data_IF_315464482959
#
_entry.id   IF_315464482959
#
_cell.length_a   1.000
_cell.length_b   1.000
_cell.length_c   1.000
_cell.angle_alpha   90.00
_cell.angle_beta   90.00
_cell.angle_gamma   90.00
#
_symmetry.space_group_name_H-M   'P 1'
#
loop_
_entity.id
_entity.type
_entity.pdbx_description
1 polymer ?
#
# COMPACT_ATOMS: atom_id res chain seq x y z
N UNK A 1 9.11 -22.88 12.55
CA UNK A 1 10.51 -22.98 12.20
C UNK A 1 11.08 -22.28 11.13
N UNK A 2 10.78 -21.35 10.13
CA UNK A 2 11.72 -20.79 9.19
C UNK A 2 11.64 -18.95 10.24
N UNK A 3 11.64 -19.00 11.12
CA UNK A 3 11.24 -17.66 12.11
C UNK A 3 12.94 -17.83 12.43
N UNK A 4 13.47 -18.29 12.75
CA UNK A 4 15.22 -18.93 12.74
C UNK A 4 16.05 -18.57 12.49
N UNK A 5 16.07 -18.07 11.24
CA UNK A 5 16.92 -17.74 10.43
C UNK A 5 16.70 -16.39 9.90
N UNK A 6 16.05 -15.27 10.69
CA UNK A 6 15.82 -13.96 10.07
C UNK A 6 16.79 -13.44 10.59
N UNK A 7 17.62 -12.15 10.00
CA UNK A 7 18.68 -11.44 9.93
C UNK A 7 18.31 -10.34 11.91
N UNK A 8 16.90 -10.62 12.06
CA UNK A 8 16.35 -9.65 12.90
C UNK A 8 16.05 -10.56 14.28
N UNK A 9 16.00 -11.76 14.10
CA UNK A 9 15.85 -12.92 14.77
C UNK A 9 16.57 -13.45 15.59
N UNK A 10 18.49 -12.98 14.84
CA UNK A 10 19.70 -13.23 15.70
C UNK A 10 20.00 -11.74 16.89
N UNK A 11 18.71 -11.14 16.88
CA UNK A 11 18.84 -10.16 18.07
C UNK A 11 17.44 -10.24 19.34
N UNK A 12 16.44 -11.04 18.78
CA UNK A 12 15.44 -11.45 19.64
C UNK A 12 14.25 -12.21 18.43
N UNK A 13 13.96 -13.33 18.98
CA UNK A 13 13.09 -14.23 18.32
C UNK A 13 11.75 -13.73 18.62
N UNK A 14 11.00 -13.10 19.46
CA UNK A 14 9.81 -12.58 19.37
C UNK A 14 9.37 -12.59 18.01
N UNK A 15 8.31 -13.08 17.72
CA UNK A 15 7.27 -12.73 16.74
C UNK A 15 6.69 -11.19 16.65
N UNK A 16 6.98 -10.92 17.87
CA UNK A 16 5.82 -9.20 17.62
C UNK A 16 6.96 -7.84 17.37
N UNK A 17 8.30 -8.50 17.76
CA UNK A 17 9.14 -8.04 17.18
C UNK A 17 10.06 -8.23 15.82
N UNK A 18 10.03 -9.18 15.55
CA UNK A 18 10.23 -10.04 13.69
C UNK A 18 9.00 -8.80 13.17
N UNK A 19 8.03 -8.69 13.30
CA UNK A 19 6.75 -8.45 12.38
C UNK A 19 6.82 -6.63 12.60
N UNK A 20 6.93 -6.06 13.96
CA UNK A 20 6.88 -4.97 14.11
C UNK A 20 8.69 -4.36 12.88
N UNK A 21 9.35 -4.96 13.37
CA UNK A 21 10.71 -4.58 12.66
C UNK A 21 10.50 -3.84 11.10
N UNK A 22 10.24 -5.55 10.51
CA UNK A 22 9.83 -5.62 9.04
C UNK A 22 9.09 -4.80 9.10
N UNK A 23 8.03 -4.82 9.39
CA UNK A 23 7.09 -3.55 9.15
C UNK A 23 7.21 -2.45 8.97
N UNK A 24 7.93 -1.68 10.05
CA UNK A 24 8.67 -0.06 9.91
C UNK A 24 9.74 -0.26 9.02
N UNK A 25 10.68 -1.57 8.47
CA UNK A 25 11.25 -1.12 7.47
C UNK A 25 10.94 -1.20 6.30
N UNK A 26 9.86 -1.96 5.76
CA UNK A 26 8.79 -1.77 4.68
C UNK A 26 8.47 -0.71 4.30
N UNK A 27 7.53 0.27 5.56
CA UNK A 27 7.03 1.58 5.42
C UNK A 27 8.11 2.47 5.34
N UNK A 28 9.02 2.47 6.09
CA UNK A 28 10.23 3.50 5.77
C UNK A 28 11.12 3.25 3.89
N UNK A 29 10.98 1.73 3.58
CA UNK A 29 11.29 1.99 2.13
C UNK A 29 10.36 2.63 1.23
N UNK A 30 9.14 2.13 1.27
CA UNK A 30 8.15 2.91 0.48
C UNK A 30 7.94 4.38 0.61
N UNK A 31 8.48 5.34 2.12
CA UNK A 31 8.50 6.48 2.22
C UNK A 31 9.83 7.13 1.63
N UNK A 32 10.34 6.32 1.63
CA UNK A 32 12.30 6.32 0.75
C UNK A 32 12.19 6.70 -0.72
N UNK A 33 11.69 5.46 -1.23
CA UNK A 33 11.41 5.40 -2.70
C UNK A 33 10.42 6.52 -3.05
N UNK A 34 9.28 6.92 -2.54
CA UNK A 34 8.30 8.10 -2.77
C UNK A 34 8.61 8.93 -2.59
N UNK A 35 9.49 9.75 -1.78
CA UNK A 35 10.61 10.98 -1.30
C UNK A 35 11.94 10.91 -2.54
N UNK A 36 12.62 9.80 -2.97
CA UNK A 36 13.88 9.77 -3.79
C UNK A 36 13.06 10.78 -5.04
N UNK A 37 11.72 9.72 -5.52
CA UNK A 37 10.97 9.91 -7.11
C UNK A 37 10.68 11.35 -7.04
N UNK A 38 10.10 11.63 -5.95
CA UNK A 38 9.53 13.27 -5.85
C UNK A 38 10.52 14.81 -5.74
N UNK A 39 12.01 14.07 -5.60
CA UNK A 39 12.85 15.01 -4.58
C UNK A 39 13.43 15.62 -5.75
N UNK A 40 13.23 15.65 -7.33
CA UNK A 40 14.04 16.58 -8.32
C UNK A 40 12.96 15.98 -9.80
N UNK A 41 11.38 16.72 -9.96
CA UNK A 41 10.99 16.51 -10.75
C UNK A 41 11.46 17.14 -12.09
N UNK A 42 11.89 16.81 -12.81
CA UNK A 42 12.29 16.62 -14.12
C UNK A 42 10.88 17.11 -15.05
N UNK A 43 11.17 18.21 -15.77
CA UNK A 43 10.01 17.89 -17.21
C UNK A 43 9.98 16.29 -17.88
N UNK A 44 11.62 15.98 -18.66
CA UNK A 44 11.54 15.17 -18.95
C UNK A 44 12.13 14.30 -18.20
N UNK A 45 11.49 13.19 -17.41
CA UNK A 45 11.57 12.15 -16.36
C UNK A 45 13.00 11.73 -16.69
N UNK A 46 13.63 11.24 -15.53
CA UNK A 46 14.70 10.12 -15.78
C UNK A 46 14.99 9.46 -14.47
N UNK A 47 15.83 7.94 -14.49
CA UNK A 47 15.79 7.27 -13.37
C UNK A 47 14.25 6.75 -12.86
N UNK A 48 14.75 7.03 -11.14
CA UNK A 48 13.62 6.75 -10.42
C UNK A 48 12.27 7.59 -10.63
N UNK A 49 12.58 8.54 -10.90
CA UNK A 49 11.32 9.12 -11.78
C UNK A 49 10.25 8.39 -12.65
N UNK A 50 10.82 8.22 -13.58
CA UNK A 50 10.54 7.26 -14.92
C UNK A 50 9.16 5.95 -14.41
N UNK A 51 9.83 5.19 -13.44
CA UNK A 51 9.35 4.34 -12.81
C UNK A 51 8.18 4.49 -11.73
N UNK A 52 8.20 5.46 -11.32
CA UNK A 52 7.35 5.71 -10.32
C UNK A 52 6.46 6.66 -11.02
N UNK A 53 6.33 7.61 -12.27
CA UNK A 53 5.79 7.67 -13.08
C UNK A 53 4.88 7.05 -13.85
N UNK A 54 5.34 5.90 -14.09
CA UNK A 54 4.88 4.28 -14.78
C UNK A 54 3.90 3.82 -14.06
N UNK A 55 4.64 3.56 -12.50
CA UNK A 55 3.49 3.04 -11.58
C UNK A 55 2.68 3.85 -11.22
N UNK A 56 2.36 5.51 -10.99
CA UNK A 56 1.24 5.85 -10.84
C UNK A 56 0.21 6.19 -12.01
N UNK A 57 0.71 6.05 -13.20
CA UNK A 57 0.15 6.18 -14.62
C UNK A 57 -0.93 4.67 -14.64
N UNK A 58 0.10 3.76 -14.38
CA UNK A 58 -0.60 2.41 -14.51
C UNK A 58 -1.86 2.24 -13.71
N UNK A 59 -1.60 3.18 -12.34
CA UNK A 59 -2.72 2.35 -11.05
C UNK A 59 -4.09 3.81 -11.67
N UNK A 60 -3.23 4.34 -12.45
CA UNK A 60 -4.98 5.81 -12.67
C UNK A 60 -4.76 5.12 -13.65
N UNK A 61 -4.94 4.32 -14.88
CA UNK A 61 -5.43 4.04 -15.83
C UNK A 61 -6.28 2.81 -15.72
N UNK A 62 -5.68 1.53 -14.34
CA UNK A 62 -6.65 0.96 -13.84
C UNK A 62 -8.18 1.68 -12.97
N UNK A 63 -7.23 2.79 -12.37
CA UNK A 63 -8.88 3.17 -11.96
C UNK A 63 -9.86 3.72 -12.59
N UNK A 64 -9.04 4.71 -13.88
CA UNK A 64 -10.47 4.89 -14.80
C UNK A 64 -10.75 4.16 -15.71
N UNK A 65 -10.33 2.74 -15.63
CA UNK A 65 -10.85 1.66 -16.47
C UNK A 65 -12.24 1.31 -15.21
N UNK A 66 -12.19 1.31 -14.24
CA UNK A 66 -13.19 0.96 -13.21
C UNK A 66 -13.72 1.84 -12.77
N UNK A 67 -13.74 2.59 -12.18
CA UNK A 67 -14.05 4.19 -12.14
C UNK A 67 -14.73 5.57 -13.08
N UNK A 68 -14.11 5.57 -13.68
CA UNK A 68 -14.00 6.85 -14.83
C UNK A 68 -12.98 7.26 -14.25
N UNK A 69 -12.40 8.77 -15.46
CA UNK A 69 -11.43 9.18 -15.08
C UNK A 69 -11.13 10.63 -13.60
N UNK A 70 -12.44 11.01 -13.19
CA UNK A 70 -12.81 11.93 -12.27
C UNK A 70 -12.56 11.30 -11.03
N UNK A 71 -13.30 10.04 -10.61
CA UNK A 71 -13.19 9.47 -9.34
C UNK A 71 -11.73 8.89 -9.06
N UNK A 72 -11.11 8.22 -10.70
CA UNK A 72 -10.08 7.92 -10.89
C UNK A 72 -8.63 8.68 -10.18
N UNK A 73 -8.95 9.46 -10.66
CA UNK A 73 -8.00 11.24 -10.20
C UNK A 73 -8.20 11.25 -8.40
N UNK A 74 -9.61 11.07 -8.50
CA UNK A 74 -9.72 11.32 -6.77
C UNK A 74 -8.99 10.18 -6.33
N UNK A 75 -8.97 9.03 -6.47
CA UNK A 75 -8.69 8.19 -5.51
C UNK A 75 -7.64 7.62 -5.84
N UNK A 76 -6.66 8.08 -6.61
CA UNK A 76 -5.49 7.32 -7.40
C UNK A 76 -4.17 7.27 -5.60
N UNK A 77 -4.00 8.28 -5.23
CA UNK A 77 -3.32 8.77 -3.90
C UNK A 77 -3.39 7.79 -2.84
N UNK A 78 -5.13 7.56 -2.59
CA UNK A 78 -4.70 6.37 -1.86
C UNK A 78 -4.59 5.07 -2.08
N UNK A 79 -4.60 4.79 -3.86
CA UNK A 79 -4.63 3.32 -4.05
C UNK A 79 -3.27 2.83 -4.03
N UNK A 80 -2.54 4.08 -5.10
CA UNK A 80 -1.41 3.95 -4.90
C UNK A 80 -0.27 3.73 -3.99
N UNK A 81 -1.00 4.47 -2.93
CA UNK A 81 0.07 4.55 -1.66
C UNK A 81 -0.14 2.78 -0.82
N UNK A 82 -1.58 2.61 -0.73
CA UNK A 82 -1.53 1.21 -0.39
C UNK A 82 -0.72 -0.12 -1.24
N UNK A 83 -1.03 -0.37 -2.97
CA UNK A 83 -0.43 -0.32 -3.90
C UNK A 83 0.76 -0.92 -3.31
N UNK A 84 1.65 0.25 -3.15
CA UNK A 84 3.01 0.30 -3.32
C UNK A 84 3.91 -0.08 -1.83
N UNK A 85 2.80 0.26 -0.42
CA UNK A 85 3.28 -0.22 0.83
C UNK A 85 3.35 -2.03 0.62
N UNK A 86 1.95 -2.36 0.33
CA UNK A 86 1.83 -3.80 0.08
C UNK A 86 2.92 -4.29 -1.16
N UNK A 87 3.38 -3.93 -2.09
CA UNK A 87 4.09 -4.47 -2.65
C UNK A 87 5.32 -4.31 -1.77
N UNK A 88 6.03 -3.61 -1.28
CA UNK A 88 7.35 -3.43 -0.64
C UNK A 88 6.92 -4.87 0.63
N UNK A 89 5.99 -4.30 1.29
CA UNK A 89 5.87 -5.37 2.44
C UNK A 89 5.86 -7.05 1.71
N UNK A 90 5.30 -7.21 1.04
CA UNK A 90 5.69 -9.06 -0.25
C UNK A 90 7.05 -9.23 -0.77
N UNK A 91 7.83 -7.96 -0.92
CA UNK A 91 8.85 -8.14 -1.85
C UNK A 91 9.64 -8.20 -1.02
N UNK A 92 10.03 -7.65 0.27
CA UNK A 92 10.51 -8.16 1.34
C UNK A 92 10.67 -9.27 1.37
N UNK A 93 9.63 -10.08 1.76
CA UNK A 93 9.80 -11.82 1.99
C UNK A 93 10.73 -12.21 1.16
N UNK A 94 10.58 -11.92 -0.04
CA UNK A 94 11.48 -12.69 -1.18
C UNK A 94 12.58 -13.04 -0.66
N UNK A 95 13.53 -12.27 0.08
CA UNK A 95 14.50 -11.73 0.38
C UNK A 95 15.08 -12.60 1.45
N UNK A 96 15.87 -13.90 1.28
CA UNK A 96 16.53 -14.56 2.45
C UNK A 96 16.63 -14.15 3.88
N UNK A 97 16.04 -13.91 4.64
CA UNK A 97 16.55 -13.64 5.96
C UNK A 97 15.73 -12.43 6.40
N UNK A 98 14.32 -12.04 5.91
CA UNK A 98 13.44 -11.09 6.28
C UNK A 98 12.38 -11.94 6.20
N UNK A 99 11.79 -11.33 6.50
CA UNK A 99 9.93 -12.00 7.16
C UNK A 99 9.07 -11.08 5.85
N UNK A 100 7.96 -11.34 5.27
CA UNK A 100 6.74 -10.13 5.07
C UNK A 100 5.79 -9.48 5.97
N UNK A 101 6.01 -8.63 6.37
CA UNK A 101 4.73 -8.09 7.22
C UNK A 101 3.44 -8.73 6.62
N UNK A 102 3.63 -8.74 4.95
CA UNK A 102 1.86 -8.82 4.52
C UNK A 102 1.22 -10.65 5.09
N UNK A 103 2.29 -11.60 5.57
CA UNK A 103 1.99 -12.57 6.20
C UNK A 103 1.16 -12.44 7.26
N UNK A 104 1.16 -11.34 8.21
CA UNK A 104 0.84 -10.93 9.16
C UNK A 104 -0.93 -10.55 9.37
N UNK A 105 -2.07 -10.93 9.81
CA UNK A 105 -3.27 -10.49 10.17
C UNK A 105 -3.43 -9.24 9.97
N UNK A 106 -2.53 -8.54 10.91
CA UNK A 106 -2.89 -7.26 11.61
C UNK A 106 -2.81 -6.26 10.72
N UNK A 107 -1.57 -6.57 9.88
CA UNK A 107 -1.02 -5.45 8.96
C UNK A 107 -2.30 -5.63 7.71
N UNK A 108 -2.57 -6.41 7.41
CA UNK A 108 -3.69 -7.23 6.05
C UNK A 108 -5.14 -6.40 6.47
N UNK A 109 -5.42 -7.05 8.01
CA UNK A 109 -6.98 -6.38 8.43
C UNK A 109 -6.86 -5.14 8.46
N UNK A 110 -5.77 -4.46 8.46
CA UNK A 110 -5.94 -3.08 9.32
C UNK A 110 -6.03 -2.11 7.73
N UNK A 111 -5.21 -2.43 6.79
CA UNK A 111 -5.23 -1.94 5.48
C UNK A 111 -6.89 -1.99 5.25
N UNK A 112 -7.17 -3.70 5.58
CA UNK A 112 -8.76 -3.96 4.67
C UNK A 112 -9.65 -3.17 5.33
N UNK A 113 -9.88 -2.29 6.92
CA UNK A 113 -10.79 -1.67 7.50
C UNK A 113 -10.60 -0.47 7.21
N UNK A 114 -9.34 0.60 7.54
CA UNK A 114 -9.29 1.51 6.30
C UNK A 114 -9.91 1.55 5.11
N UNK A 115 -9.44 1.01 4.05
CA UNK A 115 -10.56 1.08 2.44
C UNK A 115 -11.57 0.85 2.78
N UNK A 116 -11.92 -0.52 3.63
CA UNK A 116 -13.93 -0.55 3.79
C UNK A 116 -14.35 0.44 4.72
N UNK A 117 -14.05 0.84 5.53
CA UNK A 117 -14.55 2.51 6.41
C UNK A 117 -14.40 3.57 5.41
N UNK A 118 -13.61 3.62 4.15
CA UNK A 118 -13.46 4.87 3.56
C UNK A 118 -14.43 4.71 2.37
N UNK A 119 -14.77 3.73 1.87
CA UNK A 119 -15.60 2.83 0.87
C UNK A 119 -16.97 3.32 1.24
N UNK A 120 -17.12 2.62 2.52
CA UNK A 120 -18.83 2.85 2.98
C UNK A 120 -18.94 5.04 3.46
N UNK A 121 -17.60 4.99 3.50
CA UNK A 121 -18.21 6.70 3.85
C UNK A 121 -18.52 7.65 2.63
N UNK A 122 -17.64 7.32 1.57
CA UNK A 122 -17.61 7.62 0.11
C UNK A 122 -19.29 7.29 -0.13
N UNK A 123 -19.49 6.22 -0.38
CA UNK A 123 -20.15 5.80 -0.27
C UNK A 123 -22.05 6.66 -0.02
N UNK A 124 -21.90 6.42 1.71
CA UNK A 124 -23.39 7.55 2.34
C UNK A 124 -23.37 8.89 1.78
N UNK A 125 -22.10 9.85 1.80
CA UNK A 125 -21.81 11.15 1.33
C UNK A 125 -22.20 11.39 -0.05
N UNK A 126 -21.85 10.28 -0.83
CA UNK A 126 -22.25 10.87 -2.36
C UNK A 126 -24.27 10.36 -2.74
N UNK A 127 -24.68 9.06 -1.86
CA UNK A 127 -25.67 8.88 -2.35
C UNK A 127 -26.45 9.08 -1.12
N UNK A 128 -26.42 9.63 -0.20
CA UNK A 128 -27.15 9.58 1.55
C UNK A 128 -27.75 8.45 1.87
N UNK A 129 -28.16 8.13 3.17
CA UNK A 129 -27.62 7.07 3.99
C UNK A 129 -29.37 6.21 3.31
N UNK A 130 -29.98 6.71 3.46
CA UNK A 130 -31.40 6.12 2.59
C UNK A 130 -31.36 5.45 1.25
N UNK A 131 -30.60 6.18 0.43
CA UNK A 131 -30.43 5.43 -1.32
C UNK A 131 -28.67 4.37 -0.95
N UNK A 132 -28.45 4.96 -0.23
CA UNK A 132 -27.27 3.96 -0.14
C UNK A 132 -27.55 2.48 0.70
N UNK A 133 -28.52 2.49 1.50
CA UNK A 133 -28.96 1.08 2.55
C UNK A 133 -29.80 0.36 1.35
N UNK A 134 -30.72 1.33 0.37
CA UNK A 134 -31.80 1.08 -0.66
C UNK A 134 -30.81 -0.13 -1.79
N UNK A 135 -29.97 0.38 -1.99
CA UNK A 135 -28.73 -0.63 -3.08
C UNK A 135 -28.84 -1.91 -2.57
N UNK A 136 -28.69 -2.27 -1.40
CA UNK A 136 -28.52 -3.79 -0.77
C UNK A 136 -29.94 -4.68 -0.49
N UNK A 137 -30.73 -4.02 -1.39
CA UNK A 137 -32.20 -5.02 -1.03
C UNK A 137 -32.51 -4.81 -2.26
#
# INVERSE_FOLDING_TARGET
>A
MGELFTFFGLISEDHDFLFLTHMVLSALIAIVLAKVAMSNLQLVPKGTQNLMEAYVNGVLEMGTDVMGKAHARKYVALVATIGLFVFIANFIGIIPGFEAPSANLNMTLTLALVVFVYYNYVGIKTHGIVKYLAHFT
#
